data_IF_374514815060
#
_entry.id   IF_374514815060
#
_cell.length_a   1.000
_cell.length_b   1.000
_cell.length_c   1.000
_cell.angle_alpha   90.00
_cell.angle_beta   90.00
_cell.angle_gamma   90.00
#
_symmetry.space_group_name_H-M   'P 1'
#
loop_
_entity.id
_entity.type
_entity.pdbx_description
1 polymer ?
#
# COMPACT_ATOMS: atom_id res chain seq x y z
N UNK A 1 0.44 11.09 15.19
CA UNK A 1 -0.59 12.07 14.33
C UNK A 1 -0.39 11.59 12.71
N UNK A 2 0.66 10.78 12.59
CA UNK A 2 0.67 10.43 10.84
C UNK A 2 -0.41 9.38 10.67
N UNK A 3 -1.02 8.42 11.48
CA UNK A 3 -2.25 7.97 10.93
C UNK A 3 -2.96 8.92 11.03
N UNK A 4 -3.68 9.75 11.58
CA UNK A 4 -4.43 10.63 10.28
C UNK A 4 -4.59 11.39 9.47
N UNK A 5 -3.34 11.55 9.71
CA UNK A 5 -3.16 12.35 7.95
C UNK A 5 -3.23 11.33 7.05
N UNK A 6 -2.48 10.25 7.23
CA UNK A 6 -2.49 9.01 5.75
C UNK A 6 -4.35 8.73 6.18
N UNK A 7 -5.03 8.85 6.91
CA UNK A 7 -6.48 7.92 6.63
C UNK A 7 -7.11 9.37 5.96
N UNK A 8 -6.57 10.73 5.86
CA UNK A 8 -7.47 11.95 5.48
C UNK A 8 -7.15 11.81 4.16
N UNK A 9 -5.60 11.34 3.70
CA UNK A 9 -5.25 11.36 2.19
C UNK A 9 -5.68 10.36 1.74
N UNK A 10 -5.78 9.00 2.20
CA UNK A 10 -6.49 7.89 1.83
C UNK A 10 -7.94 8.29 1.26
N UNK A 11 -8.91 8.84 2.21
CA UNK A 11 -10.42 9.73 2.30
C UNK A 11 -10.40 10.33 0.75
N UNK A 12 -9.37 11.22 0.67
CA UNK A 12 -9.64 11.60 -0.02
C UNK A 12 -9.09 11.79 -1.87
N UNK A 13 -8.47 10.23 -1.51
CA UNK A 13 -8.17 9.60 -2.88
C UNK A 13 -9.62 9.45 -3.98
N UNK A 14 -8.86 8.68 -5.48
CA UNK A 14 -9.91 8.09 -6.49
C UNK A 14 -10.49 6.74 -6.23
N UNK A 15 -9.49 6.07 -4.88
CA UNK A 15 -9.70 4.80 -4.39
C UNK A 15 -11.15 4.65 -4.36
N UNK A 16 -11.87 3.21 -4.63
CA UNK A 16 -13.27 2.84 -4.13
C UNK A 16 -13.19 3.36 -2.73
N UNK A 17 -14.27 2.90 -2.09
CA UNK A 17 -14.72 3.01 -0.57
C UNK A 17 -14.02 2.11 0.07
N UNK A 18 -14.35 0.54 -0.70
CA UNK A 18 -13.67 -0.42 -0.06
C UNK A 18 -12.34 -0.82 -0.20
N UNK A 19 -11.78 -0.30 -1.41
CA UNK A 19 -10.32 0.20 -1.40
C UNK A 19 -9.53 0.80 -0.29
N UNK A 20 -10.06 2.34 -0.12
CA UNK A 20 -9.54 3.09 1.19
C UNK A 20 -10.01 2.35 2.33
N UNK A 21 -11.15 1.81 3.06
CA UNK A 21 -11.35 1.08 4.38
C UNK A 21 -10.47 -0.11 4.54
N UNK A 22 -10.00 -0.89 3.47
CA UNK A 22 -9.01 -1.96 3.01
C UNK A 22 -7.29 -1.52 3.59
N UNK A 23 -7.47 -0.50 2.54
CA UNK A 23 -5.95 0.45 3.29
C UNK A 23 -5.88 0.82 4.62
N UNK A 24 -6.43 1.78 5.19
CA UNK A 24 -6.35 2.41 6.16
C UNK A 24 -6.84 1.45 7.56
N UNK A 25 -7.28 0.08 7.42
CA UNK A 25 -7.11 -0.97 7.86
C UNK A 25 -6.05 -1.38 8.33
N UNK A 26 -5.18 -1.67 7.39
CA UNK A 26 -4.23 -2.32 7.36
C UNK A 26 -2.98 -1.75 7.65
N UNK A 27 -3.11 -0.09 7.76
CA UNK A 27 -2.14 0.42 8.19
C UNK A 27 -2.82 0.73 9.85
N UNK A 28 -3.37 0.76 10.27
CA UNK A 28 -4.11 0.94 11.55
C UNK A 28 -3.58 0.20 12.63
N UNK A 29 -2.20 -0.83 12.13
CA UNK A 29 -1.56 -1.75 12.75
C UNK A 29 -0.30 -1.22 12.64
N UNK A 30 -0.20 -0.30 12.26
CA UNK A 30 1.64 0.26 12.15
C UNK A 30 1.49 1.25 13.31
N UNK A 31 2.83 1.33 14.07
CA UNK A 31 2.78 2.93 14.86
C UNK A 31 2.93 3.55 14.26
N UNK A 32 2.84 5.15 15.27
CA UNK A 32 2.87 6.40 14.26
C UNK A 32 4.50 6.74 13.96
N UNK A 33 5.31 5.64 14.05
CA UNK A 33 6.98 6.44 13.43
C UNK A 33 7.23 5.57 12.36
N UNK A 34 6.77 4.73 12.21
CA UNK A 34 6.32 3.38 10.93
C UNK A 34 5.52 3.59 10.29
N UNK A 35 4.58 4.57 10.10
CA UNK A 35 3.66 5.60 9.43
C UNK A 35 4.53 6.87 8.70
N UNK A 36 5.42 7.03 9.28
CA UNK A 36 6.30 8.28 9.03
C UNK A 36 6.66 8.47 7.06
N UNK A 37 7.26 7.56 6.71
CA UNK A 37 7.73 7.55 5.52
C UNK A 37 6.52 6.82 5.17
N UNK A 38 5.60 6.76 5.01
CA UNK A 38 4.01 6.33 4.47
C UNK A 38 3.59 8.03 3.72
N UNK A 39 3.34 8.63 5.37
CA UNK A 39 2.96 9.86 5.09
C UNK A 39 3.57 10.97 4.47
N UNK A 40 5.07 10.67 4.30
CA UNK A 40 6.00 11.70 3.75
C UNK A 40 5.76 11.03 2.09
N UNK A 41 5.15 10.36 1.26
CA UNK A 41 5.25 9.68 -0.16
C UNK A 41 3.94 9.74 -0.24
N UNK A 42 2.87 9.76 0.57
CA UNK A 42 1.69 10.06 0.11
C UNK A 42 1.19 11.42 -0.03
N UNK A 43 2.29 12.10 0.70
CA UNK A 43 2.00 13.92 0.76
C UNK A 43 3.00 14.07 -0.78
N UNK A 44 4.03 13.43 -1.59
CA UNK A 44 4.94 13.90 -2.77
C UNK A 44 3.90 13.57 -3.34
N UNK A 45 3.23 12.30 -3.89
CA UNK A 45 2.20 12.01 -4.90
C UNK A 45 1.25 11.15 -4.43
N UNK A 46 -0.07 11.53 -4.94
CA UNK A 46 -1.50 10.43 -4.71
C UNK A 46 -1.13 9.13 -5.67
N UNK A 47 -0.20 8.92 -6.53
CA UNK A 47 -0.24 7.85 -7.44
C UNK A 47 0.69 6.58 -6.36
N UNK A 48 1.10 7.11 -5.39
CA UNK A 48 1.89 6.37 -4.11
C UNK A 48 0.39 5.55 -3.54
N UNK A 49 -0.95 6.34 -2.62
CA UNK A 49 -1.64 5.47 -2.61
C UNK A 49 -2.50 4.53 -2.92
N UNK A 50 -2.32 4.87 -5.04
CA UNK A 50 -3.27 4.07 -5.48
C UNK A 50 -2.04 2.42 -6.20
N UNK A 51 -0.70 2.73 -5.55
CA UNK A 51 0.10 1.94 -5.48
C UNK A 51 0.13 1.10 -4.65
N UNK A 52 0.36 1.63 -3.36
CA UNK A 52 0.04 0.71 -2.21
C UNK A 52 -1.08 0.06 -2.51
N UNK A 53 -2.26 0.54 -2.45
CA UNK A 53 -3.91 -0.12 -2.61
C UNK A 53 -3.51 -1.20 -3.81
N UNK A 54 -3.00 -0.97 -4.46
CA UNK A 54 -3.34 -2.37 -5.82
C UNK A 54 -1.93 -3.42 -5.33
N UNK A 55 -0.99 -3.00 -4.47
CA UNK A 55 -0.03 -4.26 -3.87
C UNK A 55 -0.74 -4.53 -2.68
N UNK A 56 -1.47 -3.78 -2.14
CA UNK A 56 -2.02 -4.85 -1.02
C UNK A 56 -3.14 -5.91 -1.40
N UNK A 57 -3.76 -5.20 -2.30
CA UNK A 57 -5.21 -5.95 -3.01
C UNK A 57 -4.53 -7.29 -3.94
N UNK A 58 -3.19 -7.21 -4.36
CA UNK A 58 -2.53 -8.87 -5.24
C UNK A 58 -1.99 -9.47 -3.21
N UNK A 59 -1.59 -9.14 -2.83
CA UNK A 59 -1.24 -9.55 -1.48
C UNK A 59 -2.27 -10.47 -0.86
N UNK A 60 -3.28 -9.60 -0.59
CA UNK A 60 -4.89 -10.27 -0.09
C UNK A 60 -5.37 -11.34 -1.38
N UNK A 61 -4.96 -11.57 -2.85
CA UNK A 61 -5.77 -12.05 -3.67
C UNK A 61 -4.54 -13.41 -3.54
N UNK A 62 -3.34 -13.38 -3.55
CA UNK A 62 -2.34 -14.13 -3.32
C UNK A 62 -2.46 -14.92 -2.12
N UNK A 63 -2.38 -14.25 -1.15
CA UNK A 63 -3.04 -14.63 -0.03
C UNK A 63 -4.15 -15.93 0.15
N UNK A 64 -4.92 -15.49 -0.19
CA UNK A 64 -6.25 -16.12 -0.61
C UNK A 64 -6.30 -17.58 -1.29
N UNK A 65 -5.37 -17.20 -2.20
CA UNK A 65 -5.35 -18.32 -3.58
C UNK A 65 -4.63 -20.04 -2.71
N UNK A 66 -3.84 -19.72 -1.86
CA UNK A 66 -2.49 -20.33 -1.11
C UNK A 66 -1.67 -21.11 -1.47
N UNK A 67 -1.04 -20.40 -2.91
CA UNK A 67 -0.41 -20.92 -4.23
C UNK A 67 0.76 -20.03 -4.19
N UNK A 68 2.30 -20.61 -3.66
CA UNK A 68 3.68 -20.50 -2.87
C UNK A 68 3.94 -19.75 -4.37
N UNK A 69 3.96 -20.45 -5.63
CA UNK A 69 4.40 -19.62 -7.07
C UNK A 69 3.98 -18.56 -6.75
N UNK A 70 2.37 -18.36 -6.63
CA UNK A 70 1.46 -16.92 -7.13
C UNK A 70 2.86 -15.54 -6.24
N UNK A 71 3.30 -16.34 -4.95
CA UNK A 71 3.81 -15.49 -3.88
C UNK A 71 5.26 -14.94 -4.26
N UNK A 72 5.78 -15.96 -4.82
CA UNK A 72 7.57 -15.96 -5.56
C UNK A 72 6.85 -14.68 -7.05
N UNK A 73 5.95 -15.02 -7.48
CA UNK A 73 5.91 -14.27 -8.78
C UNK A 73 5.15 -12.68 -8.48
N UNK A 74 4.69 -12.62 -7.33
CA UNK A 74 4.68 -11.18 -6.80
C UNK A 74 5.57 -10.49 -5.85
N UNK A 75 6.71 -11.23 -5.37
CA UNK A 75 7.65 -10.47 -4.81
C UNK A 75 8.67 -10.26 -5.96
N UNK A 76 8.47 -11.27 -7.04
CA UNK A 76 10.21 -10.93 -7.96
C UNK A 76 9.22 -9.45 -8.83
N UNK A 77 7.90 -9.13 -9.23
CA UNK A 77 7.61 -8.24 -9.30
C UNK A 77 8.03 -6.79 -8.78
N UNK A 78 7.45 -7.21 -7.51
CA UNK A 78 8.13 -5.85 -6.24
C UNK A 78 9.44 -5.39 -6.42
N UNK A 79 10.55 -6.84 -6.52
CA UNK A 79 11.82 -6.12 -6.45
C UNK A 79 12.03 -5.78 -8.15
N UNK A 80 11.55 -5.59 -8.73
CA UNK A 80 11.89 -5.47 -10.41
C UNK A 80 11.60 -4.29 -10.70
N UNK A 81 10.24 -3.18 -9.68
CA UNK A 81 9.43 -2.20 -9.71
C UNK A 81 10.48 -1.22 -8.69
N UNK A 82 10.97 -1.81 -7.59
CA UNK A 82 11.74 -1.14 -6.74
C UNK A 82 13.44 -0.80 -7.54
N UNK A 83 13.69 -1.47 -7.98
CA UNK A 83 14.90 -1.61 -8.80
C UNK A 83 14.87 -0.81 -9.75
N UNK A 84 13.71 -0.15 -10.80
CA UNK A 84 13.60 1.02 -11.56
C UNK A 84 13.33 2.27 -10.79
N UNK A 85 13.19 2.14 -9.68
CA UNK A 85 13.01 3.34 -8.66
C UNK A 85 14.17 3.52 -8.13
N UNK A 86 15.38 3.10 -7.90
CA UNK A 86 16.69 3.25 -7.90
C UNK A 86 17.44 3.61 -8.55
N UNK A 87 16.73 3.31 -10.06
CA UNK A 87 17.88 3.83 -11.38
C UNK A 87 17.71 5.08 -11.90
#
# INVERSE_FOLDING_TARGET
MNFHKIKELICKSTLSPQDQDNLVVALSLANDAELEPVAKLFFESHEWIEKMSMNLKAKQAVAVSQNPDEWRNLLAQEESELKKLES
#
